data_IF_971352049361
#
_entry.id   IF_971352049361
#
_cell.length_a   1.000
_cell.length_b   1.000
_cell.length_c   1.000
_cell.angle_alpha   90.00
_cell.angle_beta   90.00
_cell.angle_gamma   90.00
#
_symmetry.space_group_name_H-M   'P 1'
#
loop_
_entity.id
_entity.type
_entity.pdbx_description
1 polymer ?
#
# COMPACT_ATOMS: atom_id res chain seq x y z
N UNK A 1 4.63 26.70 -41.40
CA UNK A 1 4.96 25.80 -40.03
C UNK A 1 4.58 24.81 -40.97
N UNK A 2 5.04 23.48 -41.00
CA UNK A 2 4.14 22.31 -41.76
C UNK A 2 3.48 21.30 -40.53
N UNK A 3 2.01 21.03 -40.64
CA UNK A 3 1.52 20.40 -39.74
C UNK A 3 1.93 18.94 -39.47
N UNK A 4 2.65 18.84 -38.58
CA UNK A 4 3.08 17.78 -38.03
C UNK A 4 1.85 16.23 -38.05
N UNK A 5 2.06 15.56 -39.07
CA UNK A 5 1.37 14.91 -39.32
C UNK A 5 0.93 14.02 -38.55
N UNK A 6 -0.26 14.49 -37.62
CA UNK A 6 -1.23 14.30 -36.48
C UNK A 6 -1.52 12.48 -36.64
N UNK A 7 -1.67 11.68 -37.93
CA UNK A 7 -1.52 10.47 -38.57
C UNK A 7 -0.44 9.61 -38.03
N UNK A 8 0.68 10.07 -38.04
CA UNK A 8 1.62 9.15 -37.71
C UNK A 8 1.98 9.38 -36.63
N UNK A 9 1.79 10.02 -35.72
CA UNK A 9 1.95 10.33 -33.94
C UNK A 9 0.80 9.24 -33.61
N UNK A 10 -0.60 9.05 -33.93
CA UNK A 10 -1.26 8.20 -33.78
C UNK A 10 -1.12 6.69 -34.13
N UNK A 11 -0.44 6.55 -35.09
CA UNK A 11 0.33 5.55 -35.42
C UNK A 11 1.19 4.72 -34.96
N UNK A 12 2.11 6.14 -34.09
CA UNK A 12 3.22 5.54 -33.34
C UNK A 12 2.50 4.88 -31.86
N UNK A 13 1.40 5.96 -31.17
CA UNK A 13 1.03 5.23 -30.29
C UNK A 13 -0.28 4.40 -30.35
N UNK A 14 -0.47 3.65 -31.33
CA UNK A 14 -1.12 2.68 -31.53
C UNK A 14 -0.03 1.28 -31.60
N UNK A 15 0.87 1.66 -32.29
CA UNK A 15 2.32 0.57 -32.68
C UNK A 15 2.71 0.07 -31.33
N UNK A 16 3.15 1.22 -30.05
CA UNK A 16 3.08 1.16 -28.61
C UNK A 16 2.06 0.76 -27.94
N UNK A 17 1.58 -0.35 -27.78
CA UNK A 17 0.02 -0.60 -27.44
C UNK A 17 0.95 -1.74 -25.80
N UNK A 18 1.08 -1.18 -25.17
CA UNK A 18 1.22 -1.19 -23.85
C UNK A 18 0.36 -2.18 -23.22
N UNK A 19 1.29 -3.70 -23.04
CA UNK A 19 -0.38 -4.87 -22.65
C UNK A 19 -0.23 -3.90 -20.80
N UNK A 20 -1.43 -3.94 -20.74
CA UNK A 20 -1.70 -3.40 -19.59
C UNK A 20 -1.18 -4.10 -18.79
N UNK A 21 -0.43 -4.08 -17.28
CA UNK A 21 0.20 -5.44 -16.51
C UNK A 21 -1.07 -5.74 -16.00
N UNK A 22 -1.37 -7.20 -16.38
CA UNK A 22 -2.27 -8.13 -15.90
C UNK A 22 -2.72 -8.09 -14.51
N UNK A 23 -3.56 -6.96 -13.65
CA UNK A 23 -3.83 -7.65 -12.30
C UNK A 23 -4.00 -9.12 -12.05
N UNK A 24 -2.41 -9.70 -11.67
CA UNK A 24 -2.99 -11.05 -10.86
C UNK A 24 -3.52 -11.07 -9.14
N UNK A 25 -4.21 -11.41 -9.26
CA UNK A 25 -5.15 -11.60 -7.93
C UNK A 25 -4.54 -13.15 -7.17
N UNK A 26 -3.57 -12.70 -6.47
CA UNK A 26 -3.62 -14.24 -5.23
C UNK A 26 -3.90 -14.58 -4.18
N UNK A 27 -4.24 -15.89 -3.62
CA UNK A 27 -4.74 -15.99 -2.37
C UNK A 27 -4.31 -15.22 -1.19
N UNK A 28 -4.59 -14.92 -0.50
CA UNK A 28 -4.27 -14.37 1.05
C UNK A 28 -4.17 -15.23 2.17
N UNK A 29 -2.67 -15.53 1.93
CA UNK A 29 -2.46 -16.50 2.76
C UNK A 29 -3.36 -16.06 4.29
N UNK A 30 -3.56 -17.56 4.44
CA UNK A 30 -4.18 -18.33 6.06
C UNK A 30 -4.34 -16.97 6.85
N UNK A 31 -5.42 -16.52 7.09
CA UNK A 31 -5.92 -15.61 8.32
C UNK A 31 -5.23 -16.40 9.64
N UNK A 32 -4.26 -15.69 10.18
CA UNK A 32 -4.68 -16.07 11.77
C UNK A 32 -5.23 -15.51 12.76
N UNK A 33 -5.81 -16.91 13.58
CA UNK A 33 -6.59 -16.50 14.65
C UNK A 33 -6.77 -15.18 15.41
N UNK A 34 -7.34 -13.90 15.64
CA UNK A 34 -7.25 -12.76 16.15
C UNK A 34 -8.34 -11.91 16.58
N UNK A 35 -8.26 -11.75 17.26
CA UNK A 35 -9.42 -11.14 18.26
C UNK A 35 -9.47 -9.69 18.29
N UNK A 36 -10.86 -9.42 17.55
CA UNK A 36 -10.65 -7.54 17.44
C UNK A 36 -10.95 -7.13 19.42
N UNK A 37 -10.26 -6.17 19.39
CA UNK A 37 -10.24 -5.28 20.39
C UNK A 37 -10.55 -4.08 20.24
N UNK A 38 -10.79 -2.90 21.43
CA UNK A 38 -10.91 -1.41 20.82
C UNK A 38 -10.62 -0.83 22.19
N UNK A 39 -10.41 -0.06 22.39
CA UNK A 39 -9.24 1.08 23.40
C UNK A 39 -8.96 2.39 23.06
N UNK A 40 -9.47 3.51 23.77
CA UNK A 40 -8.79 4.61 23.62
C UNK A 40 -7.09 5.27 23.52
N UNK A 41 -7.19 5.86 23.17
CA UNK A 41 -5.40 6.18 22.46
C UNK A 41 -5.67 7.74 23.02
N UNK A 42 -4.58 8.53 23.39
CA UNK A 42 -4.42 10.04 22.77
C UNK A 42 -4.05 9.92 21.33
N UNK A 43 -4.83 11.17 20.71
CA UNK A 43 -4.79 11.60 19.23
C UNK A 43 -3.09 11.93 18.71
N UNK A 44 -2.55 12.39 20.22
CA UNK A 44 -0.89 12.84 19.75
C UNK A 44 -0.32 11.65 19.39
N UNK A 45 -1.01 10.32 20.47
CA UNK A 45 0.09 9.44 20.15
C UNK A 45 -0.31 8.75 19.07
N UNK A 46 -1.54 8.55 18.59
CA UNK A 46 -2.28 8.10 17.45
C UNK A 46 -1.09 8.64 15.81
N UNK A 47 -1.23 9.51 15.94
CA UNK A 47 -0.42 10.47 15.07
C UNK A 47 1.07 10.16 15.02
N UNK A 48 2.00 10.10 16.03
CA UNK A 48 2.81 9.45 16.21
C UNK A 48 3.45 8.37 15.50
N UNK A 49 2.90 6.81 16.09
CA UNK A 49 2.18 5.88 15.76
C UNK A 49 2.04 5.38 14.38
N UNK A 50 1.66 6.62 13.51
CA UNK A 50 1.23 6.22 12.00
C UNK A 50 2.77 6.50 11.28
N UNK A 51 3.78 7.84 11.81
CA UNK A 51 4.74 8.31 11.12
C UNK A 51 5.91 7.10 11.30
N UNK A 52 6.02 6.36 13.00
CA UNK A 52 6.78 5.51 12.95
C UNK A 52 6.54 4.15 12.53
N UNK A 53 5.36 4.03 12.02
CA UNK A 53 4.98 2.88 11.11
C UNK A 53 5.03 3.13 9.23
N UNK A 54 5.04 3.98 9.34
CA UNK A 54 5.54 4.58 8.05
C UNK A 54 7.22 4.13 7.65
N UNK A 55 7.91 4.90 8.62
CA UNK A 55 8.85 5.33 8.49
C UNK A 55 9.98 3.56 8.55
N UNK A 56 9.09 2.91 9.40
CA UNK A 56 9.23 1.46 9.19
C UNK A 56 9.26 0.57 8.69
N UNK A 57 8.55 1.06 7.47
CA UNK A 57 7.38 -0.29 6.82
C UNK A 57 7.00 -1.17 7.45
N UNK A 58 6.10 -0.77 8.38
CA UNK A 58 5.57 -1.99 8.87
C UNK A 58 4.19 -1.62 9.16
N UNK A 59 3.12 -2.40 9.21
CA UNK A 59 1.72 -1.63 9.57
C UNK A 59 1.45 -1.36 10.97
N UNK A 60 0.68 -0.79 11.25
CA UNK A 60 0.36 -0.02 12.65
C UNK A 60 -0.26 -1.25 13.21
N UNK A 61 -0.51 -2.43 12.77
CA UNK A 61 -0.91 -3.25 13.76
C UNK A 61 0.13 -4.04 14.14
N UNK A 62 1.22 -4.14 13.67
CA UNK A 62 2.27 -4.80 13.57
C UNK A 62 3.49 -4.13 14.37
N UNK A 63 3.76 -2.85 14.44
CA UNK A 63 4.05 -1.95 15.27
C UNK A 63 3.19 -2.17 16.47
N UNK A 64 2.00 -2.23 16.99
CA UNK A 64 1.52 -1.94 18.44
C UNK A 64 1.31 -3.58 19.05
N UNK A 65 1.31 -4.39 18.11
CA UNK A 65 1.43 -6.02 18.49
C UNK A 65 3.25 -5.78 19.12
N UNK A 66 3.86 -6.00 18.48
CA UNK A 66 5.07 -6.18 18.53
C UNK A 66 5.68 -5.72 19.78
N UNK A 67 4.59 -4.14 19.56
CA UNK A 67 5.64 -3.51 21.45
C UNK A 67 4.35 -4.17 22.36
N UNK A 68 3.34 -4.59 22.74
CA UNK A 68 2.84 -5.70 22.88
C UNK A 68 3.72 -6.51 23.30
N UNK A 69 4.09 -7.65 23.19
CA UNK A 69 4.57 -8.39 22.84
C UNK A 69 6.01 -8.19 23.45
N UNK A 70 6.82 -7.65 23.03
CA UNK A 70 8.08 -6.70 23.49
C UNK A 70 7.92 -6.73 25.25
N UNK A 71 6.96 -5.73 25.69
CA UNK A 71 6.60 -5.28 27.39
C UNK A 71 6.44 -5.89 28.44
N UNK A 72 5.08 -7.44 27.52
CA UNK A 72 4.55 -7.86 28.55
C UNK A 72 4.17 -9.61 28.42
N UNK A 73 5.18 -10.26 27.34
CA UNK A 73 5.17 -11.80 26.83
C UNK A 73 6.98 -11.87 26.66
#
# INVERSE_FOLDING_TARGET
MAKEDFSALIGKAKEAQTKSPAQKVVPLKEKKEEILFSLHIPAENMKKLKIMAAEQGRTLKDLINSAIEEAYF
#
